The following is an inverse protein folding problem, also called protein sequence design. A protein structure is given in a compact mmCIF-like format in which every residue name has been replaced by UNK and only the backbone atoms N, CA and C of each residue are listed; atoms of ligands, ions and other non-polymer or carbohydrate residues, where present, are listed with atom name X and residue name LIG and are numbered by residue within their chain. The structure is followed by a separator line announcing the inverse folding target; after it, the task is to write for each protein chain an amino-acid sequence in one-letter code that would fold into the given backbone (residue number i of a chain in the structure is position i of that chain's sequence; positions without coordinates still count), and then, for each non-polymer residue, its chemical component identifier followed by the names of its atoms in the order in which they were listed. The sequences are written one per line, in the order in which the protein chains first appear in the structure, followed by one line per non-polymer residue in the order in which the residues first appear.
data_IF_672905577422
#
_entry.id   IF_672905577422
#
_cell.length_a   1.000
_cell.length_b   1.000
_cell.length_c   1.000
_cell.angle_alpha   90.00
_cell.angle_beta   90.00
_cell.angle_gamma   90.00
#
_symmetry.space_group_name_H-M   'P 1'
#
loop_
_entity.id
_entity.type
_entity.pdbx_description
1 polymer ?
#
# COMPACT_ATOMS: atom_id res chain seq x y z
N UNK A 1 -8.78 -17.44 13.27
CA UNK A 1 -9.46 -18.07 11.74
C UNK A 1 -9.48 -19.00 11.56
N UNK A 2 -10.06 -19.72 10.83
CA UNK A 2 -9.98 -20.83 10.41
C UNK A 2 -9.20 -20.76 9.04
N UNK A 3 -8.01 -21.97 9.03
CA UNK A 3 -7.48 -21.73 7.51
C UNK A 3 -8.30 -21.68 5.93
N UNK A 4 -9.63 -22.43 6.27
CA UNK A 4 -10.34 -22.20 4.99
C UNK A 4 -11.08 -20.86 4.96
N UNK A 5 -11.14 -20.18 5.98
CA UNK A 5 -11.99 -18.51 6.18
C UNK A 5 -10.96 -17.98 5.60
N UNK A 6 -9.15 -17.77 5.94
CA UNK A 6 -8.47 -17.24 5.06
C UNK A 6 -8.28 -17.11 3.68
N UNK A 7 -8.17 -18.87 2.98
CA UNK A 7 -8.32 -18.76 2.13
C UNK A 7 -9.85 -18.73 1.66
N UNK A 8 -10.76 -18.67 1.42
CA UNK A 8 -11.95 -17.98 0.86
C UNK A 8 -12.15 -16.39 0.79
N UNK A 9 -11.56 -15.87 1.73
CA UNK A 9 -11.37 -14.09 2.14
C UNK A 9 -10.70 -13.93 1.20
N UNK A 10 -9.10 -14.84 0.96
CA UNK A 10 -8.25 -14.65 0.00
C UNK A 10 -8.48 -14.82 -1.37
N UNK A 11 -9.24 -15.75 -1.83
CA UNK A 11 -9.63 -16.08 -3.24
C UNK A 11 -11.00 -15.06 -4.10
N UNK A 12 -11.82 -14.49 -2.64
CA UNK A 12 -12.87 -13.40 -2.97
C UNK A 12 -12.10 -12.13 -3.01
N UNK A 13 -10.50 -11.60 -2.43
CA UNK A 13 -10.24 -10.66 -2.39
C UNK A 13 -9.57 -10.68 -4.30
N UNK A 14 -8.94 -11.35 -4.67
CA UNK A 14 -8.30 -11.58 -5.97
C UNK A 14 -9.87 -11.29 -6.92
N UNK A 15 -10.70 -12.21 -6.79
CA UNK A 15 -11.95 -11.89 -7.67
C UNK A 15 -12.55 -9.77 -7.85
N UNK A 16 -12.23 -9.55 -6.48
CA UNK A 16 -12.73 -8.47 -5.62
C UNK A 16 -11.65 -7.50 -7.09
N UNK A 17 -10.35 -7.63 -6.79
CA UNK A 17 -9.28 -7.16 -7.05
C UNK A 17 -9.66 -6.76 -8.51
N UNK A 18 -9.64 -7.70 -9.78
CA UNK A 18 -9.83 -8.00 -10.59
C UNK A 18 -11.39 -6.91 -11.60
N UNK A 19 -12.06 -7.44 -10.57
CA UNK A 19 -13.81 -6.58 -11.06
C UNK A 19 -13.62 -5.16 -10.70
N UNK A 20 -13.09 -4.81 -9.83
CA UNK A 20 -12.39 -3.33 -10.09
C UNK A 20 -11.62 -2.64 -10.76
N UNK A 21 -10.47 -3.12 -11.17
CA UNK A 21 -9.91 -2.92 -11.69
C UNK A 21 -10.19 -2.47 -13.40
N UNK A 22 -10.67 -3.84 -13.74
CA UNK A 22 -11.75 -3.88 -15.05
C UNK A 22 -12.50 -2.72 -15.33
N UNK A 23 -12.96 -2.22 -14.16
CA UNK A 23 -13.78 -0.72 -14.58
C UNK A 23 -12.82 0.61 -14.67
N UNK A 24 -11.06 0.65 -14.06
CA UNK A 24 -10.91 2.32 -14.47
C UNK A 24 -10.44 2.67 -15.43
N UNK A 25 -11.16 4.14 -15.81
CA UNK A 25 -10.95 4.34 -17.30
C UNK A 25 -8.91 4.43 -17.34
N UNK A 26 -8.75 4.40 -18.83
CA UNK A 26 -7.39 4.58 -18.96
C UNK A 26 -6.87 5.83 -18.93
N UNK A 27 -7.39 6.76 -18.68
CA UNK A 27 -6.20 8.48 -17.89
C UNK A 27 -6.17 7.96 -16.80
N UNK A 28 -7.08 6.96 -15.89
CA UNK A 28 -6.43 7.07 -14.40
C UNK A 28 -5.36 5.42 -14.38
N UNK A 29 -5.04 5.05 -15.23
CA UNK A 29 -4.20 3.80 -15.02
C UNK A 29 -2.86 4.37 -14.37
N UNK A 30 -2.26 5.53 -14.38
CA UNK A 30 -0.99 5.81 -13.78
C UNK A 30 -1.41 6.43 -12.39
N UNK A 31 -1.77 6.97 -12.09
CA UNK A 31 -2.65 6.86 -10.49
C UNK A 31 -3.25 6.10 -10.28
N UNK A 32 -3.63 4.79 -10.47
CA UNK A 32 -3.89 3.62 -10.07
C UNK A 32 -2.47 3.10 -9.59
N UNK A 33 -1.63 3.04 -10.90
CA UNK A 33 -0.22 1.91 -10.72
C UNK A 33 0.58 2.83 -9.03
N UNK A 34 0.21 4.12 -9.23
CA UNK A 34 0.83 4.60 -7.46
C UNK A 34 0.13 4.14 -6.49
N UNK A 35 -1.45 4.51 -6.61
CA UNK A 35 -1.94 4.23 -5.61
C UNK A 35 -2.11 2.78 -5.21
N UNK A 36 -1.93 1.84 -6.31
CA UNK A 36 -1.79 0.14 -5.46
C UNK A 36 0.03 0.07 -5.03
N UNK A 37 1.03 0.80 -5.42
CA UNK A 37 1.57 1.04 -4.50
C UNK A 37 1.62 1.53 -3.05
N UNK A 38 1.22 2.08 -3.49
CA UNK A 38 0.99 3.17 -1.87
C UNK A 38 0.08 2.40 -0.51
N UNK A 39 -0.85 1.21 -1.40
CA UNK A 39 -1.49 0.17 -0.58
C UNK A 39 -0.57 -0.62 0.00
N UNK A 40 0.71 -1.11 -1.32
CA UNK A 40 1.66 -2.26 -0.81
C UNK A 40 2.37 -1.56 0.41
N UNK A 41 2.55 -0.50 0.50
CA UNK A 41 3.20 -0.16 2.04
C UNK A 41 2.39 -0.41 3.40
N UNK A 42 1.09 -1.34 3.63
CA UNK A 42 0.33 -2.11 4.18
C UNK A 42 1.79 -3.26 5.16
N UNK A 43 2.68 -3.63 3.97
CA UNK A 43 3.81 -4.51 4.35
C UNK A 43 4.28 -3.82 5.91
N UNK A 44 4.82 -2.59 5.99
CA UNK A 44 5.18 -2.30 7.38
C UNK A 44 4.18 -2.08 8.32
N UNK A 45 3.44 -3.07 8.75
CA UNK A 45 2.56 -3.95 9.83
C UNK A 45 3.72 -5.07 9.77
N UNK A 46 3.57 -5.08 8.88
CA UNK A 46 4.91 -6.82 9.02
C UNK A 46 5.96 -6.63 9.27
N UNK A 47 6.73 -5.32 8.81
CA UNK A 47 7.58 -4.68 9.85
C UNK A 47 8.13 -4.75 10.98
N UNK A 48 6.68 -3.74 11.06
CA UNK A 48 6.69 -3.56 13.16
C UNK A 48 6.60 -4.72 14.02
N UNK A 49 5.62 -5.62 13.42
CA UNK A 49 5.32 -7.36 13.98
C UNK A 49 7.16 -7.63 14.33
N UNK A 50 7.47 -8.54 12.67
CA UNK A 50 8.87 -8.83 13.08
C UNK A 50 10.57 -7.72 14.08
N UNK A 51 9.78 -6.36 13.89
CA UNK A 51 10.83 -5.28 14.92
C UNK A 51 10.45 -5.92 16.37
N UNK A 52 9.28 -5.91 16.65
CA UNK A 52 9.12 -6.01 17.85
C UNK A 52 9.52 -7.43 18.45
N UNK A 53 9.29 -8.71 17.91
CA UNK A 53 10.01 -10.03 18.28
C UNK A 53 11.56 -10.09 18.27
N UNK A 54 12.10 -9.49 17.51
CA UNK A 54 13.91 -9.09 17.06
C UNK A 54 14.60 -8.24 17.96
N UNK A 55 13.59 -7.59 18.99
CA UNK A 55 14.13 -6.72 20.14
C UNK A 55 15.37 -6.86 20.65
N UNK A 56 15.26 -8.38 21.13
CA UNK A 56 16.22 -8.51 21.74
C UNK A 56 17.61 -9.13 21.09
N UNK A 57 17.97 -8.92 19.89
CA UNK A 57 18.94 -9.37 18.80
C UNK A 57 19.27 -8.12 18.47
N UNK A 58 20.62 -7.36 18.30
CA UNK A 58 21.34 -6.09 17.71
C UNK A 58 21.11 -6.67 16.33
N UNK A 59 21.47 -7.47 15.46
CA UNK A 59 20.89 -7.76 14.23
C UNK A 59 19.78 -7.31 13.78
N UNK A 60 18.58 -8.43 14.64
CA UNK A 60 17.11 -7.87 14.36
C UNK A 60 16.74 -6.53 14.57
N UNK A 61 17.03 -5.97 15.50
CA UNK A 61 16.73 -4.86 15.99
C UNK A 61 17.68 -4.29 14.44
N UNK A 62 18.42 -4.06 14.16
CA UNK A 62 18.94 -3.17 12.77
C UNK A 62 17.79 -3.52 11.42
N UNK A 63 17.77 -4.49 11.37
CA UNK A 63 17.16 -5.36 10.25
C UNK A 63 15.67 -4.62 10.45
N UNK A 64 14.89 -4.86 11.61
CA UNK A 64 13.60 -4.57 12.05
C UNK A 64 13.61 -2.86 11.80
N UNK A 65 14.61 -2.39 12.38
CA UNK A 65 14.61 -0.55 11.99
C UNK A 65 14.54 0.35 10.35
N UNK A 66 15.45 -0.96 9.59
CA UNK A 66 15.51 -1.17 8.15
C UNK A 66 14.06 -1.18 7.40
N UNK A 67 13.66 -2.17 7.92
CA UNK A 67 12.01 -2.74 7.43
C UNK A 67 11.06 -1.77 7.85
N UNK A 68 11.29 -1.27 9.04
CA UNK A 68 9.84 -0.12 9.49
C UNK A 68 10.01 1.40 8.45
N UNK A 69 11.33 1.75 8.24
CA UNK A 69 11.99 2.60 7.55
C UNK A 69 11.71 2.62 6.02
N UNK A 70 12.05 1.65 5.74
CA UNK A 70 11.68 1.25 4.07
C UNK A 70 10.12 0.97 3.87
N UNK A 71 9.39 1.12 4.81
CA UNK A 71 7.90 0.46 4.85
C UNK A 71 7.12 1.78 4.79
N UNK A 72 7.94 3.07 6.10
CA UNK A 72 7.14 3.76 6.02
C UNK A 72 7.30 4.74 4.81
N UNK A 73 9.09 4.95 3.87
CA UNK A 73 9.11 5.91 3.21
C UNK A 73 7.85 4.84 1.70
N UNK A 74 7.95 3.67 1.98
CA UNK A 74 7.13 3.31 0.50
C UNK A 74 5.10 3.83 1.00
N UNK A 75 4.89 3.96 2.33
CA UNK A 75 3.61 4.44 2.30
C UNK A 75 3.68 5.96 2.60
N UNK A 76 4.10 6.55 2.95
CA UNK A 76 4.37 8.05 3.05
C UNK A 76 4.30 8.76 1.64
N UNK A 77 5.40 8.27 0.58
CA UNK A 77 5.86 8.40 -0.87
C UNK A 77 4.80 8.30 -1.45
N UNK A 78 4.19 7.22 -1.57
CA UNK A 78 3.05 6.28 -2.36
C UNK A 78 1.59 7.01 -2.20
N UNK A 79 1.32 7.61 -1.02
CA UNK A 79 0.22 8.56 -0.59
C UNK A 79 0.85 10.18 -1.35
N UNK A 80 1.63 10.50 -0.99
CA UNK A 80 2.06 11.35 -1.69
C UNK A 80 2.33 11.70 -2.86
N UNK A 81 2.79 10.97 -3.94
CA UNK A 81 2.64 10.86 -5.36
C UNK A 81 1.47 10.63 -5.96
N UNK A 82 0.85 9.39 -5.16
CA UNK A 82 -0.87 9.29 -5.42
C UNK A 82 -1.65 10.59 -5.36
N UNK A 83 -1.70 11.29 -4.34
CA UNK A 83 -2.16 12.62 -4.02
C UNK A 83 -1.90 13.63 -5.15
N UNK A 84 -0.73 14.07 -5.72
CA UNK A 84 -0.45 14.90 -6.35
C UNK A 84 -0.77 14.66 -7.61
N UNK A 85 -0.86 13.54 -8.36
CA UNK A 85 -1.51 12.37 -9.46
C UNK A 85 -2.75 13.25 -9.70
N UNK A 86 -3.38 12.97 -8.68
CA UNK A 86 -4.90 12.62 -8.58
C UNK A 86 -5.27 14.35 -8.43
N UNK A 87 -4.64 15.39 -8.11
CA UNK A 87 -4.68 16.78 -7.86
C UNK A 87 -5.31 17.17 -9.06
N UNK A 88 -4.55 16.43 -10.09
CA UNK A 88 -4.44 17.36 -11.39
C UNK A 88 -5.44 16.81 -12.48
N UNK A 89 -6.43 15.88 -11.70
CA UNK A 89 -8.14 15.96 -12.47
C UNK A 89 -8.61 16.49 -11.33
N UNK A 90 -8.53 17.29 -10.30
CA UNK A 90 -9.46 18.78 -9.79
C UNK A 90 -9.22 19.65 -10.70
N UNK A 91 -10.43 19.92 -11.26
CA UNK A 91 -10.34 21.36 -12.29
C UNK A 91 -10.43 22.37 -11.46
N UNK A 92 -9.45 23.26 -12.06
CA UNK A 92 -9.17 24.49 -11.72
C UNK A 92 -10.42 25.40 -10.71
N UNK A 93 -10.33 25.00 -9.21
CA UNK A 93 -10.72 25.63 -8.39
C UNK A 93 -10.56 26.90 -8.25
N UNK A 94 -10.84 28.11 -9.06
CA UNK A 94 -10.07 29.32 -9.59
C UNK A 94 -10.58 29.56 -10.28
N UNK A 95 -12.06 30.07 -11.23
CA UNK A 95 -11.98 30.88 -12.30
C UNK A 95 -11.88 32.35 -11.89
N UNK A 96 -10.83 32.80 -11.91
CA UNK A 96 -11.20 34.35 -13.30
C UNK A 96 -10.90 33.39 -14.74
#
# INVERSE_FOLDING_TARGET
MEMLLLLFTFTLAIFLGFELISKVPSQLHTPLMSGSNAISGISIVGALLAAGLAASDVLGYIVGFVAVACGAINVVGGYMVTHRMLSMFKGKEGGK
#
